data_IF_894501970727
#
_entry.id   IF_894501970727
#
_cell.length_a   1.000
_cell.length_b   1.000
_cell.length_c   1.000
_cell.angle_alpha   90.00
_cell.angle_beta   90.00
_cell.angle_gamma   90.00
#
_symmetry.space_group_name_H-M   'P 1'
#
loop_
_entity.id
_entity.type
_entity.pdbx_description
1 polymer ?
#
# COMPACT_ATOMS: atom_id res chain seq x y z
N UNK A 1 -4.39 19.67 3.01
CA UNK A 1 -2.52 19.13 2.41
C UNK A 1 -2.36 18.51 2.23
N UNK A 2 -1.44 17.87 1.60
CA UNK A 2 -1.39 15.75 0.81
C UNK A 2 -1.72 15.21 2.19
N UNK A 3 -1.58 15.21 3.57
CA UNK A 3 -1.78 14.42 4.66
C UNK A 3 -2.78 14.11 4.25
N UNK A 4 -3.74 15.09 4.25
CA UNK A 4 -5.32 14.65 4.56
C UNK A 4 -5.65 14.05 2.74
N UNK A 5 -4.94 13.92 1.79
CA UNK A 5 -5.59 13.04 0.92
C UNK A 5 -5.26 11.52 1.01
N UNK A 6 -6.62 10.77 0.94
CA UNK A 6 -6.69 9.47 1.24
C UNK A 6 -7.39 8.59 -0.17
N UNK A 7 -7.27 8.94 -1.01
CA UNK A 7 -7.72 8.59 -2.19
C UNK A 7 -6.23 7.91 -3.01
N UNK A 8 -6.87 6.95 -3.41
CA UNK A 8 -5.89 6.70 -4.68
C UNK A 8 -6.45 6.25 -5.97
N UNK A 9 -5.69 5.89 -7.15
CA UNK A 9 -6.54 5.26 -8.45
C UNK A 9 -5.99 3.96 -8.45
N UNK A 10 -7.16 3.43 -8.52
CA UNK A 10 -7.19 1.88 -8.92
C UNK A 10 -6.91 2.04 -10.48
N UNK A 11 -5.78 0.90 -10.91
CA UNK A 11 -5.70 0.34 -11.84
C UNK A 11 -5.35 -0.91 -12.24
N UNK A 12 -6.30 -1.76 -12.23
CA UNK A 12 -6.32 -3.45 -12.51
C UNK A 12 -6.02 -3.65 -14.11
N UNK A 13 -6.52 -2.79 -14.84
CA UNK A 13 -5.28 -2.93 -16.03
C UNK A 13 -4.21 -3.05 -16.58
N UNK A 14 -3.27 -2.50 -14.73
CA UNK A 14 -1.74 -2.38 -14.66
C UNK A 14 -0.90 -0.96 -16.13
N UNK A 15 -2.01 -0.50 -16.67
CA UNK A 15 -1.43 0.68 -17.40
C UNK A 15 -0.34 1.21 -16.98
N UNK A 16 -0.07 1.78 -15.69
CA UNK A 16 1.09 2.60 -14.79
C UNK A 16 2.00 1.27 -13.97
N UNK A 17 3.24 1.53 -14.07
CA UNK A 17 3.90 0.35 -13.76
C UNK A 17 4.38 1.52 -12.46
N UNK A 18 4.81 0.53 -11.35
CA UNK A 18 4.68 0.74 -9.93
C UNK A 18 5.03 2.19 -9.21
N UNK A 19 6.27 2.22 -10.02
CA UNK A 19 7.28 3.32 -10.19
C UNK A 19 6.69 4.58 -10.59
N UNK A 20 5.33 4.63 -11.58
CA UNK A 20 4.78 5.78 -12.18
C UNK A 20 4.03 5.66 -11.65
N UNK A 21 3.02 5.29 -9.85
CA UNK A 21 2.64 5.68 -9.20
C UNK A 21 2.90 6.14 -7.57
N UNK A 22 2.47 7.17 -6.99
CA UNK A 22 3.05 7.65 -6.42
C UNK A 22 2.53 6.83 -4.78
N UNK A 23 4.17 6.94 -3.94
CA UNK A 23 3.91 6.13 -2.80
C UNK A 23 3.06 6.67 -1.77
N UNK A 24 2.28 7.87 -2.05
CA UNK A 24 1.32 7.98 -1.19
C UNK A 24 0.07 7.55 -1.67
N UNK A 25 -0.40 7.55 -2.93
CA UNK A 25 -1.39 6.43 -3.92
C UNK A 25 -1.32 5.36 -3.42
N UNK A 26 -0.03 4.51 -3.08
CA UNK A 26 0.20 3.13 -2.62
C UNK A 26 -0.02 3.00 -0.87
N UNK A 27 0.27 3.75 -0.18
CA UNK A 27 0.18 3.70 1.23
C UNK A 27 -1.42 4.15 1.21
N UNK A 28 -2.41 4.39 0.38
CA UNK A 28 -3.76 5.12 0.30
C UNK A 28 -4.73 3.84 0.22
N UNK A 29 -3.91 2.78 -0.83
CA UNK A 29 -4.41 1.57 -1.16
C UNK A 29 -4.50 0.34 0.04
N UNK A 30 -2.48 0.42 0.73
CA UNK A 30 -2.59 -0.06 1.87
C UNK A 30 -3.60 0.03 3.11
N UNK A 31 -3.68 1.08 3.24
CA UNK A 31 -4.77 1.56 4.10
C UNK A 31 -5.96 1.08 4.03
N UNK A 32 -6.35 1.30 2.98
CA UNK A 32 -7.87 0.47 2.75
C UNK A 32 -7.93 -0.58 2.61
N UNK A 33 -7.24 -1.57 2.26
CA UNK A 33 -6.57 -2.81 2.43
C UNK A 33 -6.49 -3.24 3.72
N UNK A 34 -5.79 -2.81 4.40
CA UNK A 34 -6.00 -3.42 6.23
C UNK A 34 -7.33 -2.92 6.78
N UNK A 35 -7.62 -1.50 6.16
CA UNK A 35 -9.17 -1.46 6.88
C UNK A 35 -10.54 -2.72 6.69
N UNK A 36 -10.05 -2.73 5.48
CA UNK A 36 -11.10 -3.86 4.64
C UNK A 36 -11.09 -5.80 5.07
N UNK A 37 -9.54 -5.86 5.42
CA UNK A 37 -9.39 -7.59 6.34
C UNK A 37 -9.00 -7.12 7.69
N UNK A 38 -9.35 -5.99 8.38
CA UNK A 38 -8.98 -6.04 10.04
C UNK A 38 -7.40 -6.44 9.98
N UNK A 39 -6.39 -5.99 8.99
CA UNK A 39 -5.54 -6.20 9.44
C UNK A 39 -4.50 -6.86 8.44
N UNK A 40 -3.44 -6.89 8.08
CA UNK A 40 -2.72 -7.52 6.72
C UNK A 40 -1.28 -7.72 7.44
N UNK A 41 -0.57 -9.05 7.07
CA UNK A 41 0.56 -9.27 7.21
C UNK A 41 1.34 -8.74 6.25
N UNK A 42 2.76 -8.33 6.33
CA UNK A 42 3.23 -6.88 5.39
C UNK A 42 3.36 -7.41 3.90
N UNK A 43 4.20 -8.84 3.76
CA UNK A 43 4.14 -9.68 2.56
C UNK A 43 2.67 -10.02 2.01
N UNK A 44 1.82 -10.44 2.06
CA UNK A 44 0.44 -10.25 2.25
C UNK A 44 -0.03 -9.06 1.43
N UNK A 45 0.24 -7.76 2.27
CA UNK A 45 -0.14 -6.57 1.99
C UNK A 45 0.47 -5.90 0.93
N UNK A 46 1.78 -6.28 0.87
CA UNK A 46 2.53 -5.99 -0.52
C UNK A 46 2.14 -6.55 -1.93
N UNK A 47 1.59 -7.83 -1.86
CA UNK A 47 0.78 -9.18 -3.00
C UNK A 47 -0.61 -8.25 -3.22
N UNK A 48 -1.50 -7.91 -2.39
CA UNK A 48 -3.00 -7.01 -2.87
C UNK A 48 -2.53 -6.15 -2.82
N UNK A 49 -1.94 -5.44 -2.39
CA UNK A 49 -1.34 -3.91 -2.71
C UNK A 49 -0.90 -3.88 -4.76
N UNK A 50 -0.38 -4.61 -4.96
CA UNK A 50 0.20 -4.73 -6.16
C UNK A 50 -1.04 -5.09 -7.37
N UNK A 51 -2.66 -5.88 -6.84
CA UNK A 51 -3.56 -6.34 -7.44
C UNK A 51 -4.33 -5.59 -7.89
N UNK A 52 -4.38 -4.62 -6.58
CA UNK A 52 -5.03 -3.03 -6.52
C UNK A 52 -4.49 -2.10 -8.22
N UNK A 53 -3.34 -2.50 -8.56
CA UNK A 53 -2.76 -2.00 -9.67
C UNK A 53 -2.49 -2.76 -10.94
N UNK A 54 -3.59 -3.81 -10.84
CA UNK A 54 -2.89 -4.67 -12.40
C UNK A 54 -1.35 -5.26 -12.01
N UNK A 55 -0.70 -5.16 -11.31
CA UNK A 55 0.57 -5.95 -10.87
C UNK A 55 0.81 -6.97 -10.57
N UNK A 56 1.73 -7.84 -11.15
CA UNK A 56 1.71 -9.54 -11.06
C UNK A 56 2.59 -9.69 -9.84
N UNK A 57 4.03 -9.05 -10.24
CA UNK A 57 5.44 -9.77 -9.96
C UNK A 57 5.80 -8.53 -8.82
N UNK A 58 6.50 -9.24 -8.06
CA UNK A 58 6.74 -8.70 -6.88
C UNK A 58 8.41 -8.41 -6.97
N UNK A 59 8.79 -7.50 -8.02
CA UNK A 59 10.41 -7.09 -8.53
C UNK A 59 10.83 -6.89 -7.49
N UNK A 60 12.46 -6.87 -7.30
CA UNK A 60 12.57 -6.03 -6.15
C UNK A 60 12.36 -4.40 -6.00
N UNK A 61 12.14 -3.96 -7.41
CA UNK A 61 11.77 -2.72 -7.71
C UNK A 61 10.26 -2.39 -6.79
N UNK A 62 9.93 -3.28 -6.93
CA UNK A 62 8.40 -3.48 -6.70
C UNK A 62 8.32 -3.01 -5.29
N UNK A 63 9.17 -4.45 -4.81
CA UNK A 63 9.52 -4.68 -3.08
C UNK A 63 9.66 -3.05 -2.55
N UNK A 64 10.52 -2.37 -3.52
CA UNK A 64 11.51 -1.30 -2.75
C UNK A 64 10.22 -0.19 -2.69
N UNK A 65 9.55 0.10 -3.91
CA UNK A 65 8.44 1.08 -3.64
C UNK A 65 7.06 0.52 -2.18
N UNK A 66 6.92 -0.62 -2.17
CA UNK A 66 5.42 -1.19 -1.23
C UNK A 66 6.59 -1.15 0.03
N UNK A 67 7.40 -0.98 0.24
CA UNK A 67 8.09 -0.74 1.57
C UNK A 67 8.04 0.32 1.97
N UNK A 68 8.96 1.77 0.77
CA UNK A 68 8.40 2.80 1.17
C UNK A 68 7.07 3.60 1.56
N UNK A 69 6.18 3.17 0.74
CA UNK A 69 4.92 3.11 1.06
C UNK A 69 4.35 2.34 2.45
N UNK A 70 4.53 1.55 2.83
CA UNK A 70 4.46 1.31 4.42
C UNK A 70 5.05 2.06 5.05
N UNK A 71 6.50 2.42 5.16
CA UNK A 71 6.81 3.90 5.49
C UNK A 71 6.11 5.25 5.64
N UNK A 72 5.56 5.15 4.66
CA UNK A 72 5.39 6.77 4.77
C UNK A 72 4.07 6.69 5.47
N UNK A 73 2.93 4.99 5.34
CA UNK A 73 1.68 4.97 6.07
C UNK A 73 1.79 5.11 6.95
N UNK A 74 3.10 4.12 8.05
CA UNK A 74 3.24 4.93 9.33
C UNK A 74 3.35 5.97 9.96
N UNK A 75 4.39 6.56 9.18
CA UNK A 75 4.76 8.15 9.74
C UNK A 75 3.61 8.99 9.32
N UNK A 76 2.83 8.83 8.54
CA UNK A 76 1.61 9.66 8.51
C UNK A 76 0.27 9.00 9.29
N UNK A 77 0.10 7.63 10.10
CA UNK A 77 -0.60 7.82 10.72
C UNK A 77 -1.82 6.76 10.40
N UNK A 78 -1.58 6.27 8.80
CA UNK A 78 -2.66 5.78 7.81
C UNK A 78 -2.58 4.11 8.14
N UNK A 79 -1.50 3.66 8.28
CA UNK A 79 -0.82 2.36 9.09
C UNK A 79 -0.46 2.72 10.59
N UNK A 80 -0.79 1.41 11.13
CA UNK A 80 -0.25 0.95 12.23
C UNK A 80 0.32 -0.03 12.73
N UNK A 81 1.20 -0.78 13.18
CA UNK A 81 1.75 -1.99 13.72
C UNK A 81 0.67 -2.31 14.79
N UNK A 82 0.14 -3.56 14.36
CA UNK A 82 -0.88 -3.91 15.52
C UNK A 82 -0.37 -5.45 16.16
N UNK A 83 -0.80 -6.36 16.78
CA UNK A 83 -0.37 -7.46 17.04
C UNK A 83 0.26 -8.46 16.56
N UNK A 84 1.26 -9.18 16.78
CA UNK A 84 1.76 -10.45 16.24
C UNK A 84 2.40 -9.69 14.36
N UNK A 85 3.23 -8.46 14.05
CA UNK A 85 3.61 -8.16 13.45
C UNK A 85 2.50 -7.38 12.09
N UNK A 86 0.85 -7.82 12.48
CA UNK A 86 -0.06 -7.15 11.64
C UNK A 86 -0.04 -5.60 11.50
N UNK A 87 -0.01 -5.24 10.25
CA UNK A 87 -0.05 -3.54 9.71
C UNK A 87 -1.91 -3.76 9.78
N UNK A 88 -2.64 -2.55 10.55
CA UNK A 88 -3.46 -1.80 10.83
C UNK A 88 -4.03 -0.58 9.87
N UNK A 89 -5.05 -0.64 9.01
CA UNK A 89 -5.43 0.65 8.73
C UNK A 89 -6.40 1.44 9.69
N UNK A 90 -5.92 2.75 9.55
CA UNK A 90 -6.70 3.86 10.02
C UNK A 90 -7.17 5.47 9.78
#
# INVERSE_FOLDING_TARGET
>A
DPRDWLLYRADSSGQRTIDQISEVEVANAMRDLCINAHGMAEEELHTETLRVFGLKRRTPKAVQVLDRAVAVGLAWGRIAKGAEGLLLGR
#
